data_IF_579216372066
#
_entry.id   IF_579216372066
#
_cell.length_a   1.000
_cell.length_b   1.000
_cell.length_c   1.000
_cell.angle_alpha   90.00
_cell.angle_beta   90.00
_cell.angle_gamma   90.00
#
_symmetry.space_group_name_H-M   'P 1'
#
loop_
_entity.id
_entity.type
_entity.pdbx_description
1 polymer ?
#
# COMPACT_ATOMS: atom_id res chain seq x y z
N UNK A 1 -13.03 9.46 6.41
CA UNK A 1 -12.93 8.56 5.24
C UNK A 1 -11.49 8.54 4.66
N UNK A 2 -10.41 7.56 4.81
CA UNK A 2 -9.09 7.63 4.55
C UNK A 2 -8.70 6.18 3.17
N UNK A 3 -7.61 6.69 2.37
CA UNK A 3 -7.00 5.87 1.45
C UNK A 3 -6.34 5.60 2.19
N UNK A 4 -5.65 4.08 2.43
CA UNK A 4 -4.32 3.49 2.68
C UNK A 4 -4.01 2.72 1.25
N UNK A 5 -2.53 2.81 1.30
CA UNK A 5 -1.77 2.70 0.03
C UNK A 5 -1.06 1.78 1.16
N UNK A 6 -0.71 0.87 0.68
CA UNK A 6 0.25 -0.61 1.24
C UNK A 6 1.40 -0.53 -0.04
N UNK A 7 2.47 0.05 0.31
CA UNK A 7 3.72 -0.10 -0.58
C UNK A 7 4.79 -0.86 -0.04
N UNK A 8 5.22 -1.04 -1.24
CA UNK A 8 6.59 -2.18 -1.03
C UNK A 8 7.41 -1.13 -2.07
N UNK A 9 8.37 -1.53 -1.91
CA UNK A 9 9.56 -0.65 -2.99
C UNK A 9 9.85 -1.76 -3.89
N UNK A 10 8.94 -2.15 -5.04
CA UNK A 10 8.52 -2.99 -6.28
C UNK A 10 7.88 -2.59 -7.00
N UNK A 11 7.97 -3.43 -8.62
CA UNK A 11 6.63 -3.09 -9.74
C UNK A 11 5.66 -2.83 -9.20
N UNK A 12 5.01 -3.73 -8.65
CA UNK A 12 3.54 -3.59 -8.14
C UNK A 12 3.04 -2.34 -6.90
N UNK A 13 4.06 -2.39 -6.40
CA UNK A 13 4.11 -1.02 -5.56
C UNK A 13 4.27 0.05 -5.97
N UNK A 14 5.23 0.66 -7.23
CA UNK A 14 5.04 1.52 -7.72
C UNK A 14 3.89 1.70 -8.90
N UNK A 15 3.54 0.60 -8.99
CA UNK A 15 1.87 1.11 -10.01
C UNK A 15 0.96 1.07 -8.73
N UNK A 16 0.75 0.78 -7.88
CA UNK A 16 -0.15 1.35 -6.92
C UNK A 16 -0.20 2.26 -6.59
N UNK A 17 1.00 3.52 -6.27
CA UNK A 17 0.80 3.96 -6.12
C UNK A 17 0.10 5.91 -6.51
N UNK A 18 0.46 5.94 -7.58
CA UNK A 18 -0.37 6.26 -8.48
C UNK A 18 -1.99 6.69 -8.37
N UNK A 19 -2.58 5.10 -8.40
CA UNK A 19 -4.00 5.14 -8.75
C UNK A 19 -3.91 4.96 -6.93
N UNK A 20 -3.42 5.03 -6.07
CA UNK A 20 -3.91 5.55 -4.20
C UNK A 20 -3.72 6.79 -4.57
N UNK A 21 -3.10 7.70 -5.09
CA UNK A 21 -3.29 8.88 -5.11
C UNK A 21 -4.45 9.51 -5.97
N UNK A 22 -4.64 9.09 -7.12
CA UNK A 22 -5.55 9.28 -7.95
C UNK A 22 -6.77 9.09 -7.37
N UNK A 23 -7.31 8.03 -6.58
CA UNK A 23 -8.14 7.63 -5.53
C UNK A 23 -7.97 8.65 -4.75
N UNK A 24 -7.61 9.03 -3.96
CA UNK A 24 -7.20 10.07 -2.71
C UNK A 24 -8.07 11.22 -3.37
N UNK A 25 -7.28 11.84 -4.14
CA UNK A 25 -7.83 13.36 -5.13
C UNK A 25 -9.11 12.75 -5.63
N UNK A 26 -9.80 11.88 -6.55
CA UNK A 26 -10.99 11.72 -6.89
C UNK A 26 -12.22 11.89 -5.58
N UNK A 27 -11.83 11.23 -4.26
CA UNK A 27 -12.40 11.30 -3.52
C UNK A 27 -12.71 12.47 -2.39
N UNK A 28 -11.70 13.37 -2.35
CA UNK A 28 -11.41 14.29 -1.62
C UNK A 28 -10.55 13.80 -0.17
N UNK A 29 -10.26 13.23 0.04
CA UNK A 29 -9.86 12.31 1.02
C UNK A 29 -8.25 12.00 1.70
N UNK A 30 -7.92 12.23 2.82
CA UNK A 30 -6.54 11.97 2.86
C UNK A 30 -6.13 10.67 2.02
N UNK A 31 -4.81 10.51 2.79
CA UNK A 31 -3.55 9.35 1.85
C UNK A 31 -2.72 9.02 3.56
N UNK A 32 -3.32 7.88 3.81
CA UNK A 32 -2.05 7.00 4.42
C UNK A 32 -1.19 6.36 3.85
N UNK A 33 0.16 6.89 3.73
CA UNK A 33 1.28 5.64 3.33
C UNK A 33 1.47 4.96 3.81
N UNK A 34 1.41 3.44 4.05
CA UNK A 34 2.24 2.35 4.86
C UNK A 34 3.00 1.45 4.32
N UNK A 35 4.36 2.09 4.64
CA UNK A 35 5.71 0.81 4.69
C UNK A 35 5.82 0.05 5.80
N UNK A 36 4.64 -1.14 5.79
CA UNK A 36 4.87 -2.09 6.96
C UNK A 36 6.13 -3.07 6.97
N UNK A 37 6.87 -3.10 7.97
CA UNK A 37 8.24 -4.05 7.85
C UNK A 37 7.68 -4.71 9.32
N UNK A 38 9.16 -5.96 8.71
CA UNK A 38 8.72 -6.63 10.45
C UNK A 38 10.12 -6.57 11.04
N UNK A 39 9.73 -6.39 12.19
CA UNK A 39 10.04 -6.28 13.56
C UNK A 39 11.27 -7.56 14.19
N UNK A 40 12.77 -6.80 14.28
CA UNK A 40 13.84 -7.34 14.40
C UNK A 40 14.44 -7.92 13.32
N UNK A 41 14.13 -7.40 12.24
CA UNK A 41 15.18 -7.91 11.12
C UNK A 41 16.26 -6.45 11.16
N UNK A 42 16.98 -6.60 10.48
CA UNK A 42 18.51 -6.17 10.16
C UNK A 42 18.43 -5.35 8.91
N UNK A 43 17.86 -6.33 8.13
CA UNK A 43 17.64 -5.75 6.50
C UNK A 43 16.53 -6.36 6.02
N UNK A 44 15.46 -5.72 5.78
CA UNK A 44 13.97 -5.65 5.32
C UNK A 44 13.89 -5.44 4.15
N UNK A 45 13.77 -6.36 3.08
CA UNK A 45 13.40 -6.35 1.52
C UNK A 45 12.15 -5.23 1.10
N UNK A 46 11.23 -5.24 2.00
CA UNK A 46 9.99 -4.54 2.55
C UNK A 46 10.26 -3.16 2.52
N UNK A 47 11.48 -2.71 3.11
CA UNK A 47 11.49 -1.27 3.65
C UNK A 47 11.78 -0.51 2.24
N UNK A 48 10.93 0.83 2.55
CA UNK A 48 11.55 1.88 1.36
C UNK A 48 12.08 2.79 1.88
N UNK A 49 12.92 3.51 1.14
CA UNK A 49 13.98 4.53 1.98
C UNK A 49 13.12 5.44 2.02
N UNK A 50 13.75 6.53 3.03
CA UNK A 50 13.30 7.83 3.20
C UNK A 50 12.78 8.69 2.01
N UNK A 51 13.73 9.22 1.39
CA UNK A 51 13.80 9.06 0.03
C UNK A 51 12.50 8.45 -0.80
N UNK A 52 12.06 7.91 -1.38
CA UNK A 52 11.26 6.85 -1.70
C UNK A 52 10.12 7.34 -1.40
N UNK A 53 9.32 7.47 -0.25
CA UNK A 53 8.54 8.25 0.81
C UNK A 53 8.38 9.51 0.62
N UNK A 54 9.28 10.09 0.96
CA UNK A 54 9.05 11.40 0.75
C UNK A 54 8.31 12.09 -0.59
N UNK A 55 9.05 11.29 -1.93
CA UNK A 55 8.61 11.80 -3.28
C UNK A 55 7.37 11.76 -3.24
N UNK A 56 6.46 10.24 -2.61
CA UNK A 56 5.30 9.69 -2.87
C UNK A 56 4.73 10.54 -2.49
N UNK A 57 5.07 11.36 -0.69
CA UNK A 57 4.49 12.21 -0.39
C UNK A 57 3.96 13.66 -1.43
N UNK A 58 5.55 13.88 -1.67
CA UNK A 58 5.39 15.05 -2.84
C UNK A 58 4.09 15.05 -4.13
N UNK A 59 4.52 13.93 -4.43
CA UNK A 59 3.07 13.64 -5.42
C UNK A 59 2.21 13.72 -5.01
N UNK A 60 1.66 13.30 -3.81
CA UNK A 60 0.48 13.57 -3.56
C UNK A 60 0.42 14.58 -3.02
N UNK A 61 0.71 15.82 -2.56
CA UNK A 61 0.32 17.29 -2.54
C UNK A 61 0.40 18.02 -3.40
N UNK A 62 0.73 17.56 -4.44
CA UNK A 62 1.06 18.17 -5.80
C UNK A 62 -0.36 17.71 -6.49
N UNK A 63 -1.14 16.44 -6.29
CA UNK A 63 -2.27 16.28 -6.40
C UNK A 63 -3.12 16.68 -5.85
N UNK A 64 -3.05 17.48 -4.61
CA UNK A 64 -3.90 18.31 -3.44
C UNK A 64 -4.57 17.16 -2.65
N UNK A 65 -3.88 16.19 -2.13
CA UNK A 65 -4.18 14.90 -1.50
C UNK A 65 -2.88 15.34 0.04
N UNK A 66 -3.80 15.43 0.79
CA UNK A 66 -3.29 15.38 2.28
C UNK A 66 -2.40 13.93 2.77
N UNK A 67 -1.34 13.76 2.53
CA UNK A 67 -0.72 12.46 2.88
C UNK A 67 0.50 12.40 3.80
N UNK A 68 0.36 11.25 5.03
CA UNK A 68 1.58 11.04 5.45
C UNK A 68 1.23 9.04 5.60
N UNK A 69 3.05 9.32 6.19
CA UNK A 69 3.47 7.85 6.14
C UNK A 69 3.82 7.06 7.43
N UNK A 70 3.28 6.25 7.34
CA UNK A 70 3.28 4.98 8.73
C UNK A 70 3.98 4.26 8.12
N UNK A 71 5.32 3.58 9.43
CA UNK A 71 5.90 2.70 9.05
C UNK A 71 5.98 1.71 10.02
N UNK A 72 5.03 1.12 10.20
CA UNK A 72 4.96 -0.05 11.81
C UNK A 72 5.34 -1.10 11.63
N UNK A 73 6.14 -1.79 12.51
CA UNK A 73 6.96 -3.14 13.23
C UNK A 73 5.87 -3.60 13.09
N UNK A 74 5.60 -5.17 13.22
CA UNK A 74 4.91 -6.32 13.56
C UNK A 74 5.74 -7.28 12.89
N UNK A 75 5.48 -8.50 13.68
CA UNK A 75 5.78 -9.87 13.35
C UNK A 75 4.81 -9.98 12.12
N UNK A 76 3.85 -9.46 12.01
CA UNK A 76 2.87 -10.06 10.76
C UNK A 76 2.69 -8.76 10.09
N UNK A 77 3.11 -8.48 9.05
CA UNK A 77 2.89 -7.30 7.89
C UNK A 77 1.54 -6.88 7.87
N UNK A 78 0.71 -7.97 7.64
CA UNK A 78 -1.17 -8.28 7.13
C UNK A 78 -1.35 -7.47 9.10
N UNK A 79 -1.30 -7.96 9.68
CA UNK A 79 -1.64 -7.50 10.86
C UNK A 79 -1.38 -6.21 11.03
N UNK A 80 -0.35 -5.48 10.72
CA UNK A 80 -0.46 -4.04 11.11
C UNK A 80 -1.34 -3.31 10.16
N UNK A 81 -1.10 -4.03 9.11
CA UNK A 81 -2.07 -3.36 7.60
C UNK A 81 -3.44 -3.03 8.28
N UNK A 82 -3.75 -4.22 9.19
CA UNK A 82 -5.44 -4.06 8.94
C UNK A 82 -5.33 -3.16 10.06
N UNK A 83 -4.87 -3.11 10.95
CA UNK A 83 -5.12 -2.58 12.37
C UNK A 83 -4.67 -1.27 12.72
N UNK A 84 -4.36 -0.67 11.20
CA UNK A 84 -4.15 1.18 10.87
C UNK A 84 -5.43 1.51 9.78
N UNK A 85 -5.62 0.09 8.86
CA UNK A 85 -7.16 0.46 8.90
C UNK A 85 -8.03 0.52 9.38
N UNK A 86 -8.24 0.14 10.45
CA UNK A 86 -9.29 0.12 11.71
C UNK A 86 -8.98 1.50 12.12
N UNK A 87 -8.12 1.73 12.58
CA UNK A 87 -7.97 2.97 13.70
C UNK A 87 -7.91 4.10 12.64
N UNK A 88 -7.59 4.10 11.41
CA UNK A 88 -7.37 5.55 10.82
C UNK A 88 -8.65 5.77 9.67
N UNK A 89 -9.77 4.39 9.96
CA UNK A 89 -11.31 5.25 9.20
C UNK A 89 -10.94 4.75 7.59
N UNK A 90 -10.07 3.33 7.44
CA UNK A 90 -10.40 3.74 6.21
C UNK A 90 -10.99 3.01 5.45
N UNK A 91 -11.39 3.84 4.20
CA UNK A 91 -12.76 2.93 2.95
C UNK A 91 -11.84 2.12 1.97
N UNK A 92 -10.62 2.34 1.67
CA UNK A 92 -10.65 1.66 0.65
C UNK A 92 -8.66 1.17 1.45
N UNK A 93 -8.33 0.10 0.77
CA UNK A 93 -6.92 0.05 0.90
C UNK A 93 -6.39 -0.33 -0.77
N UNK A 94 -5.61 0.29 -1.55
CA UNK A 94 -4.67 0.18 -2.60
C UNK A 94 -3.32 -0.57 -2.38
N UNK A 95 -3.33 -1.69 -2.58
CA UNK A 95 -1.98 -2.41 -2.65
C UNK A 95 -1.81 -3.26 -4.42
N UNK A 96 -0.46 -3.31 -4.44
CA UNK A 96 -0.30 -3.83 -5.52
C UNK A 96 -0.11 -5.38 -6.03
N UNK A 97 -0.30 -6.02 -6.66
CA UNK A 97 -0.03 -7.48 -7.20
C UNK A 97 0.59 -7.77 -8.23
N UNK A 98 1.46 -9.02 -8.04
CA UNK A 98 2.09 -9.54 -9.52
C UNK A 98 1.48 -9.73 -10.82
N UNK A 99 1.98 -9.46 -11.56
CA UNK A 99 1.24 -9.80 -13.43
C UNK A 99 1.01 -11.37 -12.93
N UNK A 100 0.62 -11.75 -14.07
CA UNK A 100 0.50 -13.01 -14.14
C UNK A 100 1.60 -14.07 -14.23
N UNK A 101 1.78 -15.39 -13.85
CA UNK A 101 2.98 -15.95 -14.19
C UNK A 101 3.29 -16.52 -15.73
N UNK A 102 4.40 -16.52 -16.68
CA UNK A 102 4.59 -17.61 -17.55
C UNK A 102 3.26 -17.86 -18.18
N UNK A 103 2.99 -19.11 -17.08
CA UNK A 103 2.83 -20.69 -17.38
C UNK A 103 0.97 -19.84 -17.12
N UNK A 104 0.64 -18.44 -17.29
CA UNK A 104 -1.05 -18.44 -16.85
C UNK A 104 -1.32 -18.66 -15.51
N UNK A 105 -1.03 -18.56 -14.43
CA UNK A 105 -1.11 -18.69 -13.05
C UNK A 105 -1.27 -17.50 -12.25
N UNK A 106 -2.54 -17.01 -11.94
CA UNK A 106 -2.61 -15.56 -11.12
C UNK A 106 -1.61 -15.58 -10.00
N UNK A 107 -0.61 -14.68 -9.58
CA UNK A 107 0.25 -14.73 -8.44
C UNK A 107 0.22 -13.57 -7.45
N UNK A 108 -0.87 -13.55 -7.07
CA UNK A 108 -1.23 -12.21 -5.57
C UNK A 108 -0.16 -11.87 -5.22
N UNK A 109 0.70 -12.96 -4.68
CA UNK A 109 1.66 -12.74 -3.41
C UNK A 109 1.00 -13.14 -1.92
N UNK A 110 2.12 -13.86 -1.26
CA UNK A 110 1.08 -13.93 0.18
C UNK A 110 0.26 -12.77 1.30
N UNK A 111 1.04 -11.68 0.99
CA UNK A 111 0.28 -10.75 1.56
C UNK A 111 -0.62 -10.09 1.07
N UNK A 112 -0.99 -9.54 -0.17
CA UNK A 112 -1.92 -9.30 -0.99
C UNK A 112 -3.12 -10.54 -1.14
N UNK A 113 -2.79 -11.19 -0.59
CA UNK A 113 -4.05 -12.30 -0.64
C UNK A 113 -4.67 -12.26 0.28
N UNK A 114 -3.87 -12.13 1.81
CA UNK A 114 -4.92 -11.87 2.81
C UNK A 114 -5.33 -10.82 3.51
N UNK A 115 -4.52 -9.91 2.41
CA UNK A 115 -5.64 -8.25 2.84
C UNK A 115 -6.54 -8.65 2.48
N UNK A 116 -7.02 -8.95 0.66
CA UNK A 116 -7.93 -9.53 0.21
C UNK A 116 -8.90 -9.91 0.99
N UNK A 117 -8.19 -10.93 1.71
CA UNK A 117 -9.69 -11.99 2.66
C UNK A 117 -9.67 -11.38 3.37
N UNK A 118 -9.04 -10.18 4.33
CA UNK A 118 -8.94 -10.33 5.76
C UNK A 118 -9.61 -8.61 5.92
N UNK A 119 -9.82 -8.02 4.85
CA UNK A 119 -9.48 -6.20 5.06
C UNK A 119 -11.41 -5.92 5.66
N UNK A 120 -11.01 -5.07 6.49
CA UNK A 120 -12.75 -4.73 6.95
C UNK A 120 -13.65 -3.65 5.72
N UNK A 121 -12.55 -3.54 4.63
CA UNK A 121 -12.97 -2.54 3.63
C UNK A 121 -12.43 -2.96 2.32
N UNK A 122 -13.52 -1.99 1.32
CA UNK A 122 -12.79 -2.66 0.19
C UNK A 122 -11.16 -2.50 -0.04
N UNK A 123 -10.51 -3.46 -1.52
CA UNK A 123 -9.46 -3.12 -1.32
C UNK A 123 -9.30 -3.51 -3.25
N UNK A 124 -8.65 -2.43 -3.41
CA UNK A 124 -8.12 -2.34 -5.37
C UNK A 124 -6.49 -2.29 -4.68
N UNK A 125 -7.21 -3.81 -5.96
CA UNK A 125 -5.65 -4.44 -6.05
C UNK A 125 -5.00 -3.81 -7.48
N UNK A 126 -4.02 -3.59 -7.64
CA UNK A 126 -3.44 -3.21 -8.75
C UNK A 126 -2.54 -3.70 -9.33
N UNK A 127 -2.82 -4.04 -10.46
CA UNK A 127 -1.67 -4.61 -11.32
C UNK A 127 -0.49 -3.82 -12.51
N UNK A 128 0.84 -4.04 -11.89
CA UNK A 128 1.91 -3.41 -12.89
C UNK A 128 1.35 -3.51 -14.43
N UNK A 129 1.21 -2.49 -15.25
CA UNK A 129 0.92 -2.42 -16.77
C UNK A 129 2.13 -3.18 -16.97
N UNK A 130 1.71 -4.15 -17.98
CA UNK A 130 2.84 -4.79 -18.98
C UNK A 130 3.33 -3.98 -19.99
#
# INVERSE_FOLDING_TARGET
>A
MTILLSYVPSEPGDAAAPVAIAEAAAHGVPLVIVNALRGGALVDSHAASDEALTTLVEQARAAGVDATVERPENTDIVEAILELAEKDDVSTIVIGVRHRSPVGKLLLGSVAQRVILEAPCAVLAVKPQA
#
